data_IF_325097614029
#
_entry.id   IF_325097614029
#
_cell.length_a   1.000
_cell.length_b   1.000
_cell.length_c   1.000
_cell.angle_alpha   90.00
_cell.angle_beta   90.00
_cell.angle_gamma   90.00
#
_symmetry.space_group_name_H-M   'P 1'
#
loop_
_entity.id
_entity.type
_entity.pdbx_description
1 polymer ?
#
# COMPACT_ATOMS: atom_id res chain seq x y z
N UNK A 1 13.51 37.44 9.60
CA UNK A 1 13.66 36.20 10.00
C UNK A 1 14.29 35.63 9.07
N UNK A 2 15.45 34.92 9.59
CA UNK A 2 16.24 34.31 8.27
C UNK A 2 15.46 33.15 7.73
N UNK A 3 15.66 33.06 6.30
CA UNK A 3 15.21 31.46 5.66
C UNK A 3 15.86 30.30 5.92
N UNK A 4 15.48 29.32 6.02
CA UNK A 4 15.79 27.98 5.99
C UNK A 4 15.58 26.94 5.61
N UNK A 5 15.92 26.15 4.57
CA UNK A 5 15.64 25.07 3.78
C UNK A 5 15.97 23.78 4.13
N UNK A 6 15.42 22.64 3.67
CA UNK A 6 15.61 21.25 4.82
C UNK A 6 14.42 20.63 3.08
N UNK A 7 15.44 19.80 2.50
CA UNK A 7 15.00 18.88 1.16
C UNK A 7 15.37 17.64 1.96
N UNK A 8 14.22 16.73 2.14
CA UNK A 8 14.04 15.38 2.25
C UNK A 8 13.90 14.19 0.94
N UNK A 9 14.82 13.34 1.10
CA UNK A 9 14.32 12.23 0.09
C UNK A 9 14.34 10.75 0.86
N UNK A 10 13.83 10.01 0.12
CA UNK A 10 13.44 8.58 -0.09
C UNK A 10 14.85 7.76 -1.17
N UNK A 11 15.07 8.64 -2.17
CA UNK A 11 15.92 7.79 -3.37
C UNK A 11 16.54 8.62 -3.69
N UNK A 12 16.76 10.02 -3.56
CA UNK A 12 17.81 11.02 -4.11
C UNK A 12 19.49 10.53 -3.97
N UNK A 13 19.99 10.77 -4.79
CA UNK A 13 21.22 10.82 -4.77
C UNK A 13 21.98 12.34 -4.11
N UNK A 14 21.98 11.97 -3.06
CA UNK A 14 22.47 13.26 -1.82
C UNK A 14 23.61 14.09 -2.52
N UNK A 15 24.69 13.40 -3.21
CA UNK A 15 25.92 14.21 -3.36
C UNK A 15 25.63 14.94 -4.75
N UNK A 16 24.42 14.68 -5.97
CA UNK A 16 24.34 15.78 -6.82
C UNK A 16 23.08 16.86 -6.00
N UNK A 17 22.86 16.24 -5.31
CA UNK A 17 21.64 17.85 -4.62
C UNK A 17 23.01 18.81 -3.99
N UNK A 18 23.86 18.01 -2.79
CA UNK A 18 25.04 18.48 -2.56
C UNK A 18 25.38 19.69 -2.83
N UNK A 19 26.28 19.11 -4.43
CA UNK A 19 26.57 20.06 -5.08
C UNK A 19 25.99 20.96 -5.93
N UNK A 20 24.62 20.72 -6.28
CA UNK A 20 23.42 21.90 -6.30
C UNK A 20 23.49 22.82 -5.61
N UNK A 21 23.03 22.57 -4.54
CA UNK A 21 22.99 23.64 -3.15
C UNK A 21 24.41 23.49 -2.62
N UNK A 22 25.33 24.08 -3.06
CA UNK A 22 26.57 24.56 -3.06
C UNK A 22 27.31 23.89 -1.81
N UNK A 23 27.53 22.37 -2.11
CA UNK A 23 28.00 21.89 -0.87
C UNK A 23 27.04 21.97 0.47
N UNK A 24 25.85 21.80 0.68
CA UNK A 24 24.97 21.94 1.24
C UNK A 24 25.21 20.26 2.27
N UNK A 25 24.87 20.50 3.32
CA UNK A 25 25.25 19.30 4.35
C UNK A 25 24.16 17.98 4.18
N UNK A 26 24.31 17.07 3.92
CA UNK A 26 23.81 16.05 3.94
C UNK A 26 23.73 15.03 5.23
N UNK A 27 22.48 14.68 5.57
CA UNK A 27 22.17 13.65 6.66
C UNK A 27 21.59 12.45 6.44
N UNK A 28 22.54 10.95 5.92
CA UNK A 28 21.90 9.82 5.55
C UNK A 28 21.33 9.09 6.67
N UNK A 29 20.25 8.66 7.04
CA UNK A 29 19.01 7.85 8.16
C UNK A 29 19.20 6.52 7.35
N UNK A 30 19.80 5.61 8.33
CA UNK A 30 19.78 4.42 7.77
C UNK A 30 18.76 3.45 7.96
N UNK A 31 18.55 3.38 6.61
CA UNK A 31 16.81 2.60 6.80
C UNK A 31 16.97 1.50 7.19
N UNK A 32 15.94 0.64 7.78
CA UNK A 32 15.61 -0.65 8.58
C UNK A 32 14.62 -1.67 7.07
N UNK A 33 15.65 -2.43 6.68
CA UNK A 33 13.85 -3.46 6.02
C UNK A 33 14.29 -5.09 6.59
N UNK A 34 13.26 -5.43 6.47
CA UNK A 34 12.72 -6.50 6.95
C UNK A 34 13.00 -7.64 5.47
N UNK A 35 13.41 -9.11 5.81
CA UNK A 35 13.57 -9.49 4.57
C UNK A 35 11.97 -10.05 4.38
N UNK A 36 11.58 -9.58 2.73
CA UNK A 36 10.45 -10.25 2.01
C UNK A 36 10.34 -11.28 0.88
N UNK A 37 9.69 -12.08 1.23
CA UNK A 37 9.06 -12.94 0.30
C UNK A 37 8.52 -12.34 -0.67
N UNK A 38 8.99 -13.29 -2.16
CA UNK A 38 8.37 -12.19 -3.28
C UNK A 38 8.24 -13.55 -4.30
N UNK A 39 6.78 -13.67 -4.57
CA UNK A 39 5.99 -14.64 -5.44
C UNK A 39 5.43 -14.11 -6.34
N UNK A 40 5.37 -14.74 -7.66
CA UNK A 40 5.10 -13.90 -8.96
C UNK A 40 4.01 -14.95 -9.87
N UNK A 41 2.97 -14.20 -10.15
CA UNK A 41 2.01 -14.76 -10.62
C UNK A 41 1.79 -13.98 -12.22
N UNK A 42 1.04 -15.24 -13.11
CA UNK A 42 0.67 -14.63 -14.30
C UNK A 42 -0.83 -14.50 -14.08
N UNK A 43 -1.09 -12.87 -14.73
CA UNK A 43 -2.41 -12.95 -14.71
C UNK A 43 -2.80 -11.75 -15.86
N UNK A 44 -4.10 -12.02 -16.66
CA UNK A 44 -4.50 -11.12 -18.00
C UNK A 44 -4.99 -10.21 -16.56
N UNK A 45 -5.77 -10.16 -15.80
CA UNK A 45 -7.03 -9.49 -14.71
C UNK A 45 -6.10 -8.79 -13.56
N UNK A 46 -5.28 -7.93 -13.57
CA UNK A 46 -4.66 -7.75 -11.93
C UNK A 46 -5.70 -7.57 -10.58
N UNK A 47 -6.71 -6.81 -11.31
CA UNK A 47 -7.39 -6.00 -10.03
C UNK A 47 -7.90 -7.77 -9.61
N UNK A 48 -8.71 -8.64 -10.41
CA UNK A 48 -9.56 -9.85 -10.11
C UNK A 48 -8.64 -10.50 -9.60
N UNK A 49 -7.19 -10.93 -9.75
CA UNK A 49 -6.27 -11.47 -9.02
C UNK A 49 -5.88 -11.04 -7.79
N UNK A 50 -5.96 -9.78 -7.47
CA UNK A 50 -5.47 -8.85 -6.65
C UNK A 50 -6.69 -9.42 -5.30
N UNK A 51 -8.10 -9.55 -5.76
CA UNK A 51 -9.30 -9.26 -5.11
C UNK A 51 -8.80 -10.67 -4.72
N UNK A 52 -8.42 -11.73 -5.07
CA UNK A 52 -8.45 -13.75 -4.59
C UNK A 52 -7.01 -13.59 -3.85
N UNK A 53 -6.15 -12.93 -3.89
CA UNK A 53 -4.77 -13.20 -3.44
C UNK A 53 -4.92 -12.71 -2.00
N UNK A 54 -5.81 -10.96 -2.40
CA UNK A 54 -6.51 -10.14 -0.77
C UNK A 54 -7.11 -11.39 0.25
N UNK A 55 -8.12 -12.22 -0.45
CA UNK A 55 -9.22 -13.06 0.49
C UNK A 55 -8.77 -14.29 0.44
N UNK A 56 -8.05 -14.79 -0.16
CA UNK A 56 -7.02 -16.15 0.49
C UNK A 56 -6.13 -15.67 1.58
N UNK A 57 -4.93 -14.41 1.62
CA UNK A 57 -4.09 -14.15 2.74
C UNK A 57 -5.05 -13.84 4.11
N UNK A 58 -6.17 -13.01 4.29
CA UNK A 58 -7.06 -12.91 4.80
C UNK A 58 -7.69 -14.03 5.46
N UNK A 59 -7.96 -15.60 4.79
CA UNK A 59 -8.00 -16.44 5.22
C UNK A 59 -7.18 -17.35 6.13
N UNK A 60 -5.65 -17.14 5.34
CA UNK A 60 -4.27 -18.04 5.94
C UNK A 60 -3.40 -17.51 6.62
N UNK A 61 -3.37 -15.70 6.70
CA UNK A 61 -2.94 -14.94 7.36
C UNK A 61 -3.34 -14.60 8.72
N UNK A 62 -2.29 -14.47 9.99
CA UNK A 62 -2.89 -13.96 11.36
C UNK A 62 -3.99 -12.58 11.08
N UNK A 63 -4.67 -12.77 12.33
CA UNK A 63 -5.68 -11.55 12.02
C UNK A 63 -5.12 -10.19 12.21
N UNK A 64 -3.93 -9.85 12.99
CA UNK A 64 -3.27 -8.48 12.98
C UNK A 64 -2.43 -8.20 12.17
N UNK A 65 -2.63 -9.18 11.22
CA UNK A 65 -1.74 -8.66 9.68
C UNK A 65 -2.17 -7.93 8.78
N UNK A 66 -2.24 -6.65 8.32
CA UNK A 66 -2.37 -5.86 7.39
C UNK A 66 -2.17 -6.14 6.15
N UNK A 67 -2.99 -6.03 4.82
CA UNK A 67 -2.57 -6.28 3.86
C UNK A 67 -3.11 -4.80 2.76
N UNK A 68 -1.61 -4.59 1.74
CA UNK A 68 -1.46 -3.36 1.57
C UNK A 68 -1.26 -3.73 0.06
N UNK A 69 -2.46 -3.13 -0.93
CA UNK A 69 -2.96 -3.72 -2.43
C UNK A 69 -2.57 -2.18 -3.23
N UNK A 70 -2.21 -2.12 -4.11
CA UNK A 70 -1.26 -1.16 -5.17
C UNK A 70 -2.16 -1.08 -6.48
N UNK A 71 -2.99 -0.38 -7.01
CA UNK A 71 -3.85 -0.35 -7.71
C UNK A 71 -4.20 1.31 -8.97
N UNK A 72 -4.67 1.16 -9.87
CA UNK A 72 -4.28 2.54 -10.74
C UNK A 72 -5.00 3.70 -10.44
N UNK A 73 -5.98 3.61 -10.22
CA UNK A 73 -7.06 4.61 -9.69
C UNK A 73 -8.13 4.54 -9.15
N UNK A 74 -8.72 5.51 -8.44
CA UNK A 74 -9.99 5.17 -7.57
C UNK A 74 -11.23 4.25 -8.46
N UNK A 75 -11.38 4.04 -9.62
CA UNK A 75 -12.61 2.86 -9.79
C UNK A 75 -11.88 1.73 -9.83
N UNK A 76 -10.66 1.35 -9.59
CA UNK A 76 -10.20 0.17 -9.54
C UNK A 76 -9.65 -0.12 -8.25
N UNK A 77 -9.75 0.65 -7.32
CA UNK A 77 -9.81 0.29 -6.12
C UNK A 77 -11.09 0.16 -5.11
N UNK A 78 -11.99 1.10 -5.96
CA UNK A 78 -13.41 0.50 -5.67
C UNK A 78 -13.87 -1.21 -6.25
N UNK A 79 -13.58 -1.04 -7.54
CA UNK A 79 -14.09 -2.47 -7.77
C UNK A 79 -13.15 -3.63 -7.11
N UNK A 80 -11.93 -3.65 -6.62
CA UNK A 80 -11.49 -4.20 -5.50
C UNK A 80 -12.27 -4.22 -4.11
N UNK A 81 -12.81 -2.99 -3.47
CA UNK A 81 -13.17 -3.22 -2.54
C UNK A 81 -14.61 -3.90 -2.43
N UNK A 82 -15.30 -3.83 -3.83
CA UNK A 82 -16.49 -4.21 -4.04
C UNK A 82 -16.38 -5.67 -3.99
N UNK A 83 -15.52 -6.23 -4.97
CA UNK A 83 -15.18 -7.71 -5.21
C UNK A 83 -14.61 -8.47 -3.87
N UNK A 84 -14.00 -8.04 -2.93
CA UNK A 84 -13.47 -8.48 -1.63
C UNK A 84 -14.14 -8.34 -0.46
N UNK A 85 -15.43 -7.19 -1.06
CA UNK A 85 -16.38 -7.34 0.22
C UNK A 85 -17.60 -8.25 -0.41
N UNK A 86 -17.42 -8.92 -1.85
CA UNK A 86 -18.77 -9.76 -2.16
C UNK A 86 -18.19 -11.22 -1.55
N UNK A 87 -16.93 -11.46 -2.07
CA UNK A 87 -16.42 -12.70 -1.67
C UNK A 87 -15.98 -13.18 -0.23
N UNK A 88 -16.43 -12.04 0.90
CA UNK A 88 -16.45 -12.37 2.39
C UNK A 88 -17.31 -12.30 2.79
N UNK A 89 -18.43 -11.47 2.26
CA UNK A 89 -19.83 -12.00 2.62
C UNK A 89 -20.57 -13.31 1.81
N UNK A 90 -20.14 -13.53 0.48
CA UNK A 90 -20.82 -15.14 0.47
C UNK A 90 -20.00 -16.33 1.49
N UNK A 91 -18.55 -15.99 1.57
CA UNK A 91 -17.99 -17.02 2.80
C UNK A 91 -18.76 -16.92 3.84
N UNK A 92 -19.11 -15.89 4.54
CA UNK A 92 -20.08 -16.07 5.80
C UNK A 92 -21.36 -16.71 5.39
N UNK A 93 -21.81 -16.12 4.17
CA UNK A 93 -23.40 -17.24 4.14
C UNK A 93 -22.64 -18.63 3.92
N UNK A 94 -21.64 -19.31 3.21
CA UNK A 94 -21.67 -20.51 3.23
C UNK A 94 -21.29 -21.15 4.67
N UNK A 95 -21.54 -20.35 5.44
CA UNK A 95 -21.13 -20.53 7.29
C UNK A 95 -19.84 -21.02 7.85
N UNK A 96 -18.81 -19.99 6.76
CA UNK A 96 -17.46 -20.06 6.89
C UNK A 96 -17.43 -19.03 8.40
N UNK A 97 -16.66 -19.03 9.48
CA UNK A 97 -15.96 -18.45 11.05
C UNK A 97 -15.30 -17.08 9.77
N UNK A 98 -15.48 -16.16 9.42
CA UNK A 98 -14.48 -15.38 8.82
C UNK A 98 -14.56 -13.92 10.40
N UNK A 99 -13.21 -13.59 10.10
CA UNK A 99 -13.12 -12.63 11.04
C UNK A 99 -13.19 -11.23 10.02
N UNK A 100 -13.23 -9.76 10.97
CA UNK A 100 -13.29 -8.47 10.84
C UNK A 100 -12.71 -8.28 9.92
N UNK A 101 -13.33 -7.70 8.46
CA UNK A 101 -12.37 -7.10 7.40
C UNK A 101 -12.35 -5.81 7.23
N UNK A 102 -11.84 -4.66 7.60
CA UNK A 102 -12.25 -3.31 7.85
C UNK A 102 -11.07 -2.78 6.14
N UNK A 103 -11.47 -2.18 5.48
CA UNK A 103 -11.14 -1.82 4.25
C UNK A 103 -10.95 -0.33 4.09
N UNK A 104 -9.76 0.04 3.44
CA UNK A 104 -9.84 1.75 3.84
C UNK A 104 -9.11 1.70 2.33
N UNK A 105 -10.43 2.30 1.50
CA UNK A 105 -9.57 2.87 0.20
C UNK A 105 -8.71 4.05 -0.09
N UNK A 106 -7.98 4.00 -0.45
CA UNK A 106 -6.91 5.92 -0.47
C UNK A 106 -6.67 6.09 -1.87
N UNK A 107 -6.86 7.27 -2.45
CA UNK A 107 -7.06 7.90 -3.76
C UNK A 107 -6.82 9.28 -3.66
N UNK A 108 -6.16 9.91 -4.82
CA UNK A 108 -5.70 11.41 -4.40
C UNK A 108 -7.38 12.53 -4.97
N UNK A 109 -8.41 11.63 -5.04
CA UNK A 109 -9.07 12.93 -4.77
C UNK A 109 -9.83 12.68 -3.38
N UNK A 110 -9.75 12.13 -2.46
CA UNK A 110 -10.19 11.81 -0.70
C UNK A 110 -10.20 12.90 -0.35
N UNK A 111 -11.31 13.60 0.57
CA UNK A 111 -11.40 14.93 1.22
C UNK A 111 -9.78 14.43 2.21
N UNK A 112 -9.31 15.72 2.64
CA UNK A 112 -8.50 15.92 3.50
C UNK A 112 -8.55 15.41 5.11
N UNK A 113 -9.38 15.50 5.24
CA UNK A 113 -10.33 14.64 6.67
C UNK A 113 -10.44 13.39 7.07
N UNK A 114 -9.68 12.60 5.42
CA UNK A 114 -9.66 11.13 5.14
C UNK A 114 -8.20 10.61 4.88
N UNK A 115 -6.82 11.62 5.06
CA UNK A 115 -6.03 11.27 5.02
C UNK A 115 -5.68 10.80 6.56
#
# INVERSE_FOLDING_TARGET
EDFRLLVCSATLDTSKFSDYFFGAPTIDVPGRTFPVDIQHYECQRYVEKAIELADQLHADEPCEHHILIFLTGEDEINRCCRGLHERVKQRVEDGEHVTGLRMCPLHASLPVEFY
#
